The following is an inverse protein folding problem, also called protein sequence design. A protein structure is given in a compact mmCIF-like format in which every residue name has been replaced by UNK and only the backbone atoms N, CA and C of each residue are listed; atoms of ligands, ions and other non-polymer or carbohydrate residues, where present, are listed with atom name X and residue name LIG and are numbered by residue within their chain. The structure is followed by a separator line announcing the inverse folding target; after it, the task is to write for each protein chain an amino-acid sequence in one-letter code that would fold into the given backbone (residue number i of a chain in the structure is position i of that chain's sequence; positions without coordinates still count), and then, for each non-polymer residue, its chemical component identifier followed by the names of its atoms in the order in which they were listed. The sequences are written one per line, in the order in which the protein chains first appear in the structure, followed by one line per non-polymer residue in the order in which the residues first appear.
data_IF_792075683501
#
_entry.id   IF_792075683501
#
_cell.length_a   1.000
_cell.length_b   1.000
_cell.length_c   1.000
_cell.angle_alpha   90.00
_cell.angle_beta   90.00
_cell.angle_gamma   90.00
#
_symmetry.space_group_name_H-M   'P 1'
#
loop_
_entity.id
_entity.type
_entity.pdbx_description
1 polymer ?
#
# COMPACT_ATOMS: atom_id res chain seq x y z
N UNK A 1 32.51 -24.84 18.53
CA UNK A 1 30.55 -24.16 18.32
C UNK A 1 30.55 -22.94 19.29
N UNK A 2 29.98 -21.51 19.05
CA UNK A 2 29.69 -20.70 19.73
C UNK A 2 28.82 -20.32 18.55
N UNK A 3 27.46 -20.04 18.80
CA UNK A 3 26.37 -19.61 17.84
C UNK A 3 26.21 -17.85 17.68
N UNK A 4 26.57 -17.17 16.83
CA UNK A 4 25.78 -16.53 16.48
C UNK A 4 24.88 -16.10 15.07
N UNK A 5 24.18 -15.65 14.35
CA UNK A 5 23.90 -14.02 15.41
C UNK A 5 22.51 -13.92 15.67
N UNK A 6 22.00 -13.44 16.66
CA UNK A 6 21.10 -12.23 17.03
C UNK A 6 20.14 -12.53 15.79
N UNK A 7 19.29 -12.94 16.64
CA UNK A 7 18.21 -12.56 15.36
C UNK A 7 17.38 -10.93 15.54
N UNK A 8 17.62 -10.64 14.54
CA UNK A 8 17.47 -8.84 14.17
C UNK A 8 15.62 -8.97 13.74
N UNK A 9 14.65 -9.81 14.77
CA UNK A 9 13.50 -9.73 14.85
C UNK A 9 12.75 -9.55 16.12
N UNK A 10 13.03 -8.54 16.41
CA UNK A 10 12.02 -7.89 17.84
C UNK A 10 12.56 -6.15 17.74
N UNK A 11 12.49 -5.38 16.64
CA UNK A 11 12.25 -3.83 17.11
C UNK A 11 11.02 -3.44 15.71
N UNK A 12 9.91 -3.59 17.04
CA UNK A 12 9.32 -2.26 17.41
C UNK A 12 9.64 -1.20 16.45
N UNK A 13 9.75 -0.79 15.58
CA UNK A 13 9.89 0.18 14.61
C UNK A 13 8.58 0.27 13.60
N UNK A 14 7.38 -0.15 13.47
CA UNK A 14 6.33 -0.15 12.09
C UNK A 14 6.22 1.70 12.39
N UNK A 15 6.62 2.31 12.70
CA UNK A 15 6.55 3.87 12.08
C UNK A 15 6.16 4.29 10.67
N UNK A 16 5.87 3.33 10.16
CA UNK A 16 6.03 3.93 8.51
C UNK A 16 4.89 5.26 8.06
N UNK A 17 6.50 6.23 8.53
CA UNK A 17 5.71 7.84 8.20
C UNK A 17 5.41 7.62 6.47
N UNK A 18 4.93 8.70 6.46
CA UNK A 18 4.47 8.85 4.66
C UNK A 18 5.37 9.24 3.75
N UNK A 19 6.55 9.72 4.12
CA UNK A 19 8.06 9.35 3.44
C UNK A 19 8.49 7.92 3.05
N UNK A 20 8.26 7.68 3.81
CA UNK A 20 9.01 6.20 4.00
C UNK A 20 7.76 5.05 3.29
N UNK A 21 6.57 5.18 3.00
CA UNK A 21 5.81 4.87 2.04
C UNK A 21 6.39 5.25 0.59
N UNK A 22 6.48 6.65 0.39
CA UNK A 22 6.78 7.02 -0.51
C UNK A 22 8.34 6.85 -1.27
N UNK A 23 9.65 6.48 -0.50
CA UNK A 23 10.43 6.14 -0.64
C UNK A 23 10.00 4.30 -0.78
N UNK A 24 9.86 3.95 -0.25
CA UNK A 24 9.36 2.14 -1.02
C UNK A 24 8.72 2.10 -2.48
N UNK A 25 7.52 3.23 -2.50
CA UNK A 25 7.01 2.79 -3.55
C UNK A 25 8.53 3.68 -4.98
N UNK A 26 8.91 4.49 -4.51
CA UNK A 26 10.55 4.77 -5.54
C UNK A 26 11.02 3.59 -5.88
N UNK A 27 11.64 2.74 -5.24
CA UNK A 27 11.78 1.46 -5.13
C UNK A 27 11.63 0.12 -6.20
N UNK A 28 12.54 0.23 -7.34
CA UNK A 28 12.20 -0.14 -8.79
C UNK A 28 11.19 -1.28 -8.67
N UNK A 29 10.92 -2.19 -7.78
CA UNK A 29 9.89 -2.94 -7.35
C UNK A 29 8.77 -2.19 -7.75
N UNK A 30 8.19 -0.97 -7.69
CA UNK A 30 7.01 -0.57 -7.78
C UNK A 30 7.30 0.76 -8.92
N UNK A 31 7.91 0.20 -9.85
CA UNK A 31 7.89 1.13 -10.94
C UNK A 31 6.92 0.70 -11.79
N UNK A 32 6.24 1.57 -12.65
CA UNK A 32 5.39 0.92 -13.68
C UNK A 32 6.04 0.09 -14.42
N UNK A 33 6.69 -0.27 -15.15
CA UNK A 33 7.67 -1.24 -15.74
C UNK A 33 7.29 -2.38 -15.30
N UNK A 34 7.19 -2.59 -14.00
CA UNK A 34 7.35 -3.87 -13.06
C UNK A 34 6.16 -4.68 -13.23
N UNK A 35 4.92 -4.06 -13.68
CA UNK A 35 3.54 -4.82 -14.05
C UNK A 35 3.46 -5.25 -13.10
N UNK A 36 3.24 -4.66 -11.84
CA UNK A 36 2.69 -5.11 -10.91
C UNK A 36 1.61 -3.55 -10.21
N UNK A 37 2.25 -2.20 -10.83
CA UNK A 37 1.66 -0.90 -10.52
C UNK A 37 0.63 -0.93 -11.12
N UNK A 38 -0.41 -0.09 -10.87
CA UNK A 38 -1.75 0.99 -11.62
C UNK A 38 -1.13 1.80 -12.48
N UNK A 39 -1.58 2.56 -13.22
CA UNK A 39 -1.39 3.63 -13.43
C UNK A 39 -1.56 5.05 -13.01
N UNK A 40 -1.29 5.96 -13.14
CA UNK A 40 -1.38 7.06 -12.06
C UNK A 40 -2.80 7.70 -11.94
N UNK A 41 -3.82 7.48 -13.34
CA UNK A 41 -5.40 7.89 -13.37
C UNK A 41 -5.97 7.03 -12.43
N UNK A 42 -5.60 5.79 -12.64
CA UNK A 42 -6.21 4.90 -11.59
C UNK A 42 -5.91 4.42 -10.24
N UNK A 43 -4.70 5.18 -9.84
CA UNK A 43 -4.04 5.51 -8.71
C UNK A 43 -5.00 6.77 -7.84
N UNK A 44 -4.99 7.61 -8.90
CA UNK A 44 -5.69 9.25 -8.32
C UNK A 44 -6.91 8.80 -7.53
N UNK A 45 -7.69 8.25 -9.01
CA UNK A 45 -9.22 7.74 -8.00
C UNK A 45 -9.28 6.99 -7.44
N UNK A 46 -8.40 5.83 -7.01
CA UNK A 46 -8.35 5.00 -5.85
C UNK A 46 -8.65 5.30 -4.67
N UNK A 47 -7.23 6.99 -4.51
CA UNK A 47 -6.71 7.58 -3.45
C UNK A 47 -8.23 8.82 -3.04
N UNK A 48 -8.46 9.44 -3.92
CA UNK A 48 -9.83 9.98 -4.27
C UNK A 48 -11.14 9.47 -3.39
N UNK A 49 -10.63 8.14 -3.35
CA UNK A 49 -12.05 6.75 -2.62
C UNK A 49 -11.69 6.91 -1.72
N UNK A 50 -10.44 6.84 -1.01
CA UNK A 50 -9.75 6.77 0.28
C UNK A 50 -10.38 8.24 0.86
N UNK A 51 -9.84 9.33 0.05
CA UNK A 51 -9.94 10.58 1.03
C UNK A 51 -11.20 11.12 1.62
N UNK A 52 -12.38 10.37 0.79
CA UNK A 52 -13.97 10.65 1.53
C UNK A 52 -14.03 8.98 2.65
N UNK A 53 -13.53 8.16 2.76
CA UNK A 53 -13.41 7.11 3.36
C UNK A 53 -13.52 7.85 5.01
N UNK A 54 -14.21 7.70 5.54
CA UNK A 54 -13.82 7.63 7.20
C UNK A 54 -13.38 7.02 8.17
N UNK A 55 -12.61 5.98 7.51
CA UNK A 55 -11.96 4.61 7.79
C UNK A 55 -10.38 4.99 7.30
N UNK A 56 -10.27 6.18 6.86
CA UNK A 56 -8.69 7.00 6.20
C UNK A 56 -8.08 7.47 7.80
N UNK A 57 -7.04 6.69 8.25
CA UNK A 57 -6.50 7.32 9.81
C UNK A 57 -5.04 8.19 9.03
N UNK A 58 -4.99 9.38 9.65
CA UNK A 58 -4.15 10.38 9.18
C UNK A 58 -3.80 10.51 7.59
N UNK A 59 -4.97 10.34 6.83
CA UNK A 59 -4.63 10.50 5.19
C UNK A 59 -3.67 9.57 4.64
N UNK A 60 -3.24 8.68 5.12
CA UNK A 60 -2.08 7.55 4.13
C UNK A 60 -2.59 6.13 4.81
N UNK A 61 -3.24 5.77 6.19
CA UNK A 61 -3.46 4.60 6.61
C UNK A 61 -4.66 4.06 6.60
N UNK A 62 -5.32 2.47 6.31
CA UNK A 62 -6.51 2.48 6.18
C UNK A 62 -6.76 1.32 7.45
N UNK A 63 -7.82 1.93 8.31
CA UNK A 63 -8.04 1.40 9.81
C UNK A 63 -9.16 -0.13 9.65
N UNK A 64 -9.29 -0.43 8.04
CA UNK A 64 -9.93 -1.92 7.94
C UNK A 64 -8.88 -2.74 7.74
N UNK A 65 -7.76 -2.43 6.46
CA UNK A 65 -6.88 -3.44 6.15
C UNK A 65 -5.54 -3.56 6.79
N UNK A 66 -5.36 -1.90 8.20
CA UNK A 66 -4.16 -2.36 8.29
C UNK A 66 -2.75 -1.08 7.76
N UNK A 67 -3.03 -1.54 6.21
CA UNK A 67 -2.01 -1.19 5.06
C UNK A 67 -2.10 -0.09 4.86
N UNK A 68 -0.92 0.76 4.37
CA UNK A 68 -0.84 2.12 3.60
C UNK A 68 -1.86 2.15 2.17
N UNK A 69 -3.05 3.60 2.07
CA UNK A 69 -3.55 3.32 1.04
C UNK A 69 -3.06 3.88 0.07
N UNK A 70 -1.72 4.56 0.25
CA UNK A 70 -0.84 4.73 -1.24
C UNK A 70 0.22 3.65 -1.82
N UNK A 71 0.67 2.53 -0.98
CA UNK A 71 0.78 1.24 -1.21
C UNK A 71 -0.03 0.43 -2.00
N UNK A 72 -1.11 0.51 -1.23
CA UNK A 72 -2.49 -0.59 -1.89
C UNK A 72 -2.99 0.28 -3.17
N UNK A 73 -3.47 1.33 -3.21
CA UNK A 73 -3.56 2.27 -3.97
C UNK A 73 -2.47 2.02 -5.68
N UNK A 74 -1.46 1.98 -5.54
CA UNK A 74 -0.42 2.20 -6.29
C UNK A 74 -0.16 0.77 -6.97
N UNK A 75 -0.63 -0.82 -6.08
CA UNK A 75 -0.76 -2.18 -6.79
C UNK A 75 -1.95 -2.48 -7.53
N UNK A 76 -1.54 -2.87 -8.34
CA UNK A 76 -2.82 -3.38 -9.43
C UNK A 76 -3.47 -4.81 -9.14
N UNK A 77 -2.61 -5.47 -8.22
CA UNK A 77 -3.05 -6.45 -7.35
C UNK A 77 -3.70 -6.61 -6.54
N UNK A 78 -3.40 -5.54 -5.56
CA UNK A 78 -4.79 -4.92 -4.50
C UNK A 78 -6.04 -4.64 -4.98
N UNK A 79 -6.86 -4.90 -3.80
CA UNK A 79 -7.75 -4.00 -3.63
C UNK A 79 -8.66 -4.08 -2.39
N UNK A 80 -9.83 -3.03 -2.89
CA UNK A 80 -9.86 -2.62 -1.25
C UNK A 80 -10.88 -3.37 -0.44
N UNK A 81 -10.58 -4.05 0.74
CA UNK A 81 -10.97 -4.88 1.87
C UNK A 81 -12.59 -4.01 2.07
N UNK A 82 -12.86 -3.10 2.02
CA UNK A 82 -14.33 -2.15 2.48
C UNK A 82 -15.19 -3.38 2.40
N UNK A 83 -15.91 -3.62 3.54
CA UNK A 83 -17.64 -4.28 3.42
C UNK A 83 -18.37 -3.04 2.72
N UNK A 84 -19.10 -3.39 2.05
CA UNK A 84 -20.42 -2.67 1.27
C UNK A 84 -19.75 -2.31 -0.30
N UNK A 85 -18.56 -2.75 -0.68
CA UNK A 85 -18.60 -2.46 -2.32
C UNK A 85 -18.06 -1.13 -2.60
N UNK A 86 -18.14 -0.35 -1.56
CA UNK A 86 -17.48 1.08 -1.75
C UNK A 86 -15.94 1.24 -2.11
N UNK A 87 -15.30 0.54 -2.25
CA UNK A 87 -13.85 0.63 -2.49
C UNK A 87 -13.66 -0.01 -3.63
N UNK A 88 -11.85 0.24 -4.39
CA UNK A 88 -11.89 0.23 -5.35
C UNK A 88 -11.32 -1.65 -5.64
N UNK A 89 -11.83 -2.13 -6.78
CA UNK A 89 -11.24 -3.03 -7.03
C UNK A 89 -10.18 -3.37 -7.56
N UNK A 90 -9.87 -4.76 -7.81
CA UNK A 90 -8.24 -4.76 -8.74
C UNK A 90 -8.11 -4.67 -9.76
N UNK A 91 -7.04 -4.37 -10.18
CA UNK A 91 -6.91 -3.55 -11.67
C UNK A 91 -6.63 -5.11 -12.48
N UNK A 92 -7.70 -5.89 -13.05
CA UNK A 92 -7.07 -6.23 -14.14
C UNK A 92 -6.28 -6.14 -15.52
N UNK A 93 -5.06 -5.57 -15.31
CA UNK A 93 -4.37 -5.55 -16.83
C UNK A 93 -4.48 -7.16 -17.43
N UNK A 94 -5.33 -6.90 -18.03
CA UNK A 94 -6.45 -7.92 -18.91
C UNK A 94 -5.13 -8.09 -20.54
N UNK A 95 -4.15 -9.15 -19.61
CA UNK A 95 -3.53 -10.87 -20.61
C UNK A 95 -3.25 -11.54 -20.14
#
# INVERSE_FOLDING_TARGET
MVGDPLCKGCRDDYRVSEERIDKMLATPLFRSDSGVCVPDDVYQERLSLCRDCSKLIGGHTCALCGCFVRIAAKLKDKSCPAPGGTGWRRYSDGS
#
